data_IF_930267162652
#
_entry.id   IF_930267162652
#
_cell.length_a   1.000
_cell.length_b   1.000
_cell.length_c   1.000
_cell.angle_alpha   90.00
_cell.angle_beta   90.00
_cell.angle_gamma   90.00
#
_symmetry.space_group_name_H-M   'P 1'
#
loop_
_entity.id
_entity.type
_entity.pdbx_description
1 polymer ?
#
# COMPACT_ATOMS: atom_id res chain seq x y z
N UNK A 1 16.04 9.96 23.61
CA UNK A 1 14.86 9.67 24.70
C UNK A 1 13.65 10.23 23.76
N UNK A 2 12.51 9.42 23.34
CA UNK A 2 11.60 10.07 22.96
C UNK A 2 10.17 9.32 23.69
N UNK A 3 9.65 10.00 24.54
CA UNK A 3 8.25 10.03 25.59
C UNK A 3 9.09 8.58 26.67
N UNK A 4 10.14 8.32 26.84
CA UNK A 4 10.61 7.81 27.74
C UNK A 4 11.37 6.30 27.03
N UNK A 5 11.27 6.24 26.28
CA UNK A 5 11.79 4.86 24.77
C UNK A 5 13.34 5.15 24.91
N UNK A 6 13.52 3.58 24.84
CA UNK A 6 14.79 3.74 25.00
C UNK A 6 15.01 2.66 23.72
N UNK A 7 15.60 3.40 22.11
CA UNK A 7 15.75 2.80 21.30
C UNK A 7 17.03 1.63 21.43
N UNK A 8 16.52 -0.02 20.58
CA UNK A 8 17.58 -0.49 20.74
C UNK A 8 17.59 -0.79 19.01
N UNK A 9 18.87 -1.56 19.29
CA UNK A 9 19.34 -2.35 17.99
C UNK A 9 18.58 -3.85 17.40
N UNK A 10 18.04 -4.42 16.62
CA UNK A 10 17.20 -5.03 16.48
C UNK A 10 18.55 -6.30 15.99
N UNK A 11 19.79 -6.21 15.43
CA UNK A 11 20.52 -7.11 15.56
C UNK A 11 21.40 -7.34 16.93
N UNK A 12 21.36 -6.77 17.75
CA UNK A 12 21.57 -6.23 19.16
C UNK A 12 21.04 -6.43 20.17
N UNK A 13 20.04 -6.69 20.34
CA UNK A 13 18.57 -5.92 21.15
C UNK A 13 19.17 -6.25 22.94
N UNK A 14 19.10 -5.10 23.87
CA UNK A 14 19.63 -5.34 25.26
C UNK A 14 18.41 -5.55 26.12
N UNK A 15 18.24 -5.77 27.17
CA UNK A 15 17.15 -6.31 28.17
C UNK A 15 16.81 -4.46 28.22
N UNK A 16 17.31 -3.46 28.16
CA UNK A 16 17.00 -2.44 29.03
C UNK A 16 16.42 -1.64 27.31
N UNK A 17 16.15 -2.62 26.33
CA UNK A 17 15.41 -1.69 25.10
C UNK A 17 14.10 -1.55 25.22
N UNK A 18 13.50 -0.38 25.24
CA UNK A 18 11.89 -0.45 24.89
C UNK A 18 11.61 -0.23 24.33
N UNK A 19 12.45 -0.48 23.44
CA UNK A 19 11.39 0.24 21.51
C UNK A 19 12.53 -0.37 20.22
N UNK A 20 12.36 -0.30 19.23
CA UNK A 20 12.87 -0.73 17.95
C UNK A 20 12.44 -0.35 16.71
N UNK A 21 13.32 0.54 15.27
CA UNK A 21 12.81 0.69 14.43
C UNK A 21 12.80 -1.01 13.71
N UNK A 22 12.14 -0.72 12.76
CA UNK A 22 11.97 -2.32 11.47
C UNK A 22 12.22 -0.92 10.40
N UNK A 23 13.00 -1.19 9.72
CA UNK A 23 13.53 -0.74 8.55
C UNK A 23 13.37 -1.81 7.37
N UNK A 24 12.85 -1.82 6.39
CA UNK A 24 12.42 -2.58 5.22
C UNK A 24 12.54 -1.76 3.65
N UNK A 25 13.14 -2.54 3.01
CA UNK A 25 13.22 -2.13 1.60
C UNK A 25 11.84 -1.79 1.07
N UNK A 26 10.95 -0.53 1.22
CA UNK A 26 9.76 -0.24 0.60
C UNK A 26 9.77 -0.15 -0.57
N UNK A 27 10.57 -0.38 -1.39
CA UNK A 27 10.46 -0.69 -3.19
C UNK A 27 9.72 -2.34 -3.20
N UNK A 28 9.93 -3.03 -2.54
CA UNK A 28 9.87 -4.70 -2.74
C UNK A 28 8.35 -5.18 -1.72
N UNK A 29 7.50 -6.41 -2.49
CA UNK A 29 6.96 -6.64 -2.00
C UNK A 29 6.23 -6.65 -0.13
N UNK A 30 4.84 -5.97 0.09
CA UNK A 30 4.54 -5.87 1.12
C UNK A 30 4.84 -7.07 2.15
N UNK A 31 4.21 -8.06 1.45
CA UNK A 31 4.32 -9.47 1.72
C UNK A 31 5.57 -9.63 2.49
N UNK A 32 6.84 -10.30 1.43
CA UNK A 32 8.58 -10.39 1.98
C UNK A 32 8.51 -9.23 2.83
N UNK A 33 7.72 -8.10 2.99
CA UNK A 33 8.43 -7.28 4.01
C UNK A 33 7.87 -7.43 5.27
N UNK A 34 6.54 -8.07 5.27
CA UNK A 34 5.75 -8.86 6.48
C UNK A 34 6.57 -9.96 7.47
N UNK A 35 6.91 -10.71 6.26
CA UNK A 35 7.65 -11.76 6.92
C UNK A 35 9.32 -11.45 7.54
N UNK A 36 9.60 -10.56 6.68
CA UNK A 36 10.85 -9.81 7.86
C UNK A 36 10.60 -9.28 9.12
N UNK A 37 9.48 -8.32 9.14
CA UNK A 37 8.79 -8.02 9.98
C UNK A 37 9.10 -9.53 11.74
N UNK A 38 8.05 -10.40 11.19
CA UNK A 38 8.35 -11.39 11.64
C UNK A 38 9.60 -12.23 12.20
N UNK A 39 10.51 -12.44 11.29
CA UNK A 39 12.13 -12.52 11.72
C UNK A 39 13.02 -11.56 12.67
N UNK A 40 12.41 -10.32 12.10
CA UNK A 40 13.13 -9.32 13.21
C UNK A 40 12.40 -9.32 14.81
N UNK A 41 11.13 -9.99 14.69
CA UNK A 41 10.49 -9.83 16.19
C UNK A 41 11.13 -11.32 16.90
N UNK A 42 11.37 -12.18 16.04
CA UNK A 42 11.87 -13.51 16.72
C UNK A 42 13.16 -13.71 16.94
N UNK A 43 13.68 -12.69 16.30
CA UNK A 43 15.38 -12.50 16.38
C UNK A 43 15.53 -12.53 17.53
N UNK A 44 14.52 -10.78 17.98
CA UNK A 44 14.72 -10.23 18.99
C UNK A 44 14.55 -10.76 20.23
N UNK A 45 13.50 -11.73 20.22
CA UNK A 45 12.88 -12.94 21.14
C UNK A 45 13.79 -13.61 21.80
N UNK A 46 14.57 -14.31 20.43
CA UNK A 46 15.82 -15.23 20.39
C UNK A 46 16.91 -14.65 21.49
N UNK A 47 17.16 -13.25 20.87
CA UNK A 47 18.70 -12.82 21.75
C UNK A 47 18.55 -12.38 22.84
N UNK A 48 16.88 -11.57 23.37
CA UNK A 48 17.00 -11.60 24.76
C UNK A 48 16.09 -12.98 25.88
N UNK A 49 16.00 -14.20 24.62
CA UNK A 49 15.88 -14.99 25.47
C UNK A 49 14.13 -15.21 26.30
N UNK A 50 13.65 -14.24 25.82
CA UNK A 50 12.17 -14.24 26.08
C UNK A 50 11.02 -14.82 25.09
N UNK A 51 10.86 -15.50 24.98
CA UNK A 51 9.80 -16.33 23.85
C UNK A 51 8.13 -15.73 24.64
N UNK A 52 8.18 -15.04 25.49
CA UNK A 52 6.91 -15.26 25.63
C UNK A 52 6.74 -13.39 25.42
N UNK A 53 7.76 -12.56 25.02
CA UNK A 53 7.68 -11.27 25.18
C UNK A 53 6.92 -10.74 23.47
N UNK A 54 5.71 -9.91 23.80
CA UNK A 54 4.89 -9.08 23.09
C UNK A 54 5.56 -7.47 22.68
N UNK A 55 5.10 -6.96 21.37
CA UNK A 55 5.40 -6.08 20.76
C UNK A 55 4.09 -5.52 20.50
N UNK A 56 3.93 -3.71 20.63
CA UNK A 56 2.96 -2.85 20.03
C UNK A 56 3.65 -2.59 18.78
N UNK A 57 2.81 -2.43 17.65
CA UNK A 57 3.53 -1.84 16.92
C UNK A 57 2.66 -0.73 16.22
N UNK A 58 3.68 0.72 15.93
CA UNK A 58 3.40 1.71 15.46
C UNK A 58 4.00 1.49 14.59
N UNK A 59 2.56 1.57 13.08
CA UNK A 59 3.21 1.46 11.79
C UNK A 59 2.54 2.99 11.10
N UNK A 60 3.23 3.63 10.34
CA UNK A 60 2.88 5.12 9.27
C UNK A 60 2.53 4.62 7.76
N UNK A 61 1.68 5.34 7.02
CA UNK A 61 0.98 4.88 6.00
C UNK A 61 1.29 3.17 5.44
N UNK A 62 1.80 2.66 4.28
CA UNK A 62 1.96 1.54 3.63
C UNK A 62 2.78 0.55 4.75
N UNK A 63 3.24 1.23 5.75
CA UNK A 63 3.94 0.05 7.47
C UNK A 63 3.00 -0.41 8.06
N UNK A 64 1.47 -0.09 7.91
CA UNK A 64 0.17 -0.50 8.44
C UNK A 64 -0.09 -1.69 7.66
N UNK A 65 0.07 -1.45 6.16
CA UNK A 65 -0.34 -2.74 5.04
C UNK A 65 0.71 -4.26 6.05
N UNK A 66 2.05 -3.78 6.32
CA UNK A 66 2.96 -4.60 6.56
C UNK A 66 2.39 -5.41 7.91
N UNK A 67 2.29 -4.46 9.09
CA UNK A 67 1.52 -4.91 10.27
C UNK A 67 0.58 -5.62 9.92
N UNK A 68 -0.47 -5.11 9.19
CA UNK A 68 -1.77 -6.01 9.41
C UNK A 68 -1.33 -7.41 8.51
N UNK A 69 -0.74 -7.58 7.47
CA UNK A 69 0.11 -8.44 7.07
C UNK A 69 0.36 -9.73 8.18
N UNK A 70 1.34 -9.26 8.35
CA UNK A 70 2.01 -9.80 9.76
C UNK A 70 1.29 -10.40 10.82
N UNK A 71 0.12 -9.38 11.53
CA UNK A 71 -1.03 -9.84 12.28
C UNK A 71 -1.82 -11.26 11.72
N UNK A 72 -2.20 -10.62 10.51
CA UNK A 72 -3.07 -12.31 9.78
C UNK A 72 -2.65 -13.43 9.63
N UNK A 73 -1.28 -13.32 9.41
CA UNK A 73 -0.68 -14.34 8.25
C UNK A 73 0.82 -15.30 9.07
N UNK A 74 1.27 -13.77 9.91
CA UNK A 74 3.01 -13.82 10.55
C UNK A 74 4.08 -14.38 9.22
N UNK A 75 4.69 -15.15 9.19
CA UNK A 75 5.21 -14.99 8.50
C UNK A 75 4.90 -16.08 7.23
N UNK A 76 4.03 -16.33 7.19
CA UNK A 76 3.74 -17.14 5.68
C UNK A 76 3.60 -16.73 4.42
N UNK A 77 3.53 -16.98 3.27
CA UNK A 77 3.43 -16.11 2.06
C UNK A 77 2.14 -16.61 1.26
N UNK A 78 1.10 -16.08 1.81
CA UNK A 78 -0.45 -16.37 1.27
C UNK A 78 -1.08 -15.71 -0.21
N UNK A 79 0.26 -15.41 -0.86
CA UNK A 79 0.13 -14.33 -1.86
C UNK A 79 0.66 -15.10 -3.10
N UNK A 80 1.27 -16.33 -3.19
CA UNK A 80 2.10 -16.74 -3.99
C UNK A 80 1.50 -18.15 -4.74
N UNK A 81 0.28 -18.52 -4.05
CA UNK A 81 -0.39 -19.46 -5.43
C UNK A 81 -1.96 -18.92 -6.12
N UNK A 82 -2.09 -17.69 -6.02
CA UNK A 82 -3.24 -17.30 -6.07
C UNK A 82 -4.89 -17.87 -5.92
N UNK A 83 -4.20 -17.92 -4.52
CA UNK A 83 -5.60 -18.42 -3.76
C UNK A 83 -5.81 -17.75 -2.42
N UNK A 84 -7.30 -17.82 -2.27
CA UNK A 84 -7.49 -16.78 -1.06
C UNK A 84 -6.99 -17.77 -0.19
N UNK A 85 -6.56 -16.97 0.99
CA UNK A 85 -6.11 -17.67 2.04
C UNK A 85 -7.03 -17.61 3.37
N UNK A 86 -8.11 -18.80 4.35
CA UNK A 86 -8.27 -17.92 5.88
C UNK A 86 -7.90 -16.99 6.28
N UNK A 87 -7.57 -15.68 7.33
CA UNK A 87 -7.27 -15.10 8.28
C UNK A 87 -6.92 -16.22 9.52
N UNK A 88 -5.52 -16.51 9.66
CA UNK A 88 -5.09 -16.70 10.92
C UNK A 88 -4.91 -16.51 12.08
N UNK A 89 -4.79 -15.28 11.82
CA UNK A 89 -4.09 -14.45 12.53
C UNK A 89 -3.05 -15.07 13.15
N UNK A 90 -2.25 -15.70 12.62
CA UNK A 90 -0.35 -16.53 12.93
C UNK A 90 0.52 -15.38 13.62
N UNK A 91 0.46 -13.72 13.68
CA UNK A 91 1.23 -13.01 14.29
C UNK A 91 0.91 -12.62 15.46
N UNK A 92 -0.43 -12.74 16.16
CA UNK A 92 -1.04 -12.45 16.91
C UNK A 92 -0.16 -12.55 18.17
N UNK A 93 0.14 -13.64 18.50
CA UNK A 93 0.76 -14.47 19.75
C UNK A 93 1.73 -13.51 20.03
N UNK A 94 2.58 -12.86 19.35
CA UNK A 94 3.41 -11.52 19.36
C UNK A 94 3.56 -10.33 19.88
N UNK A 95 2.14 -9.99 19.49
CA UNK A 95 1.65 -8.95 19.53
C UNK A 95 0.58 -8.24 20.84
N UNK A 96 0.78 -6.99 21.32
CA UNK A 96 0.28 -6.44 22.30
C UNK A 96 -1.22 -5.93 21.27
N UNK A 97 -0.86 -4.84 20.55
CA UNK A 97 -1.80 -3.94 20.00
C UNK A 97 -0.93 -3.66 18.65
N UNK A 98 -1.63 -3.38 17.31
CA UNK A 98 -1.01 -2.10 16.11
C UNK A 98 -1.94 -1.28 16.31
N UNK A 99 -0.72 0.10 16.12
CA UNK A 99 -1.68 0.97 15.79
C UNK A 99 -1.34 1.68 13.98
N UNK A 100 -2.27 1.84 13.90
CA UNK A 100 -1.97 2.48 12.04
C UNK A 100 -2.35 3.65 12.28
N UNK A 101 -1.38 4.28 10.99
CA UNK A 101 -1.26 5.91 10.83
C UNK A 101 -1.39 6.13 9.51
N UNK A 102 -2.86 6.64 8.91
CA UNK A 102 -2.39 7.44 7.80
C UNK A 102 -2.63 5.64 6.91
N UNK A 103 -3.11 4.75 7.25
CA UNK A 103 -2.82 3.37 6.72
C UNK A 103 -3.82 2.98 5.72
N UNK A 104 -3.15 3.13 4.56
CA UNK A 104 -4.78 2.79 3.10
C UNK A 104 -4.95 1.66 3.16
N UNK A 105 -6.02 1.06 3.84
CA UNK A 105 -6.63 -0.02 4.71
C UNK A 105 -7.09 -0.66 2.93
N UNK A 106 -7.57 0.24 2.16
CA UNK A 106 -8.18 -0.19 0.75
C UNK A 106 -7.60 0.26 -0.24
N UNK A 107 -5.97 0.99 -0.01
CA UNK A 107 -5.33 1.18 -1.12
C UNK A 107 -5.68 3.05 -1.48
N UNK A 108 -5.17 3.57 -2.44
CA UNK A 108 -4.91 5.29 -2.58
C UNK A 108 -4.97 5.42 -4.49
N UNK A 109 -5.56 6.08 -4.95
CA UNK A 109 -5.62 6.68 -6.27
C UNK A 109 -4.06 7.83 -6.11
N UNK A 110 -3.63 7.98 -4.76
CA UNK A 110 -2.70 9.13 -5.25
C UNK A 110 -1.19 7.76 -6.04
N UNK A 111 -1.38 6.17 -5.63
CA UNK A 111 -0.27 5.63 -6.44
C UNK A 111 -0.60 5.48 -7.70
N UNK A 112 -1.89 5.69 -8.41
CA UNK A 112 -2.07 5.60 -9.80
C UNK A 112 -1.28 6.69 -10.44
N UNK A 113 -1.59 8.29 -9.45
CA UNK A 113 -0.91 9.33 -10.28
C UNK A 113 0.67 9.71 -9.67
N UNK A 114 1.30 9.02 -8.54
CA UNK A 114 2.28 8.83 -8.57
C UNK A 114 3.55 7.99 -9.80
N UNK A 115 2.75 7.10 -10.09
CA UNK A 115 3.18 6.12 -11.76
C UNK A 115 3.44 7.14 -12.95
N UNK A 116 2.53 8.08 -12.88
CA UNK A 116 2.09 8.63 -13.76
C UNK A 116 2.64 10.25 -13.98
N UNK A 117 3.16 10.65 -12.99
CA UNK A 117 3.82 11.90 -12.56
C UNK A 117 5.23 12.13 -12.08
N UNK A 118 5.55 10.64 -11.35
CA UNK A 118 6.76 10.58 -10.76
C UNK A 118 6.63 10.93 -9.12
N UNK A 119 7.60 10.64 -8.19
CA UNK A 119 7.61 11.28 -6.95
C UNK A 119 9.03 11.90 -6.63
N UNK A 120 8.61 12.95 -5.88
CA UNK A 120 9.54 13.91 -5.64
C UNK A 120 10.67 14.38 -6.84
N UNK A 121 11.85 14.97 -6.81
CA UNK A 121 12.32 15.25 -8.06
C UNK A 121 13.22 14.02 -8.50
N UNK A 122 13.32 12.49 -7.57
CA UNK A 122 14.26 11.76 -7.71
C UNK A 122 13.33 10.27 -8.62
N UNK A 123 12.44 10.33 -8.06
CA UNK A 123 11.92 8.63 -8.29
C UNK A 123 11.01 9.18 -9.66
N UNK A 124 11.70 9.04 -11.20
CA UNK A 124 10.98 9.02 -12.64
C UNK A 124 9.75 7.75 -12.54
N UNK A 125 8.48 8.12 -13.64
CA UNK A 125 7.58 7.00 -14.02
C UNK A 125 8.21 5.36 -14.06
N UNK A 126 9.21 5.64 -14.65
CA UNK A 126 10.30 4.53 -15.13
C UNK A 126 10.87 3.65 -13.75
N UNK A 127 11.68 4.68 -12.87
CA UNK A 127 12.12 3.50 -11.44
C UNK A 127 10.32 3.39 -11.20
N UNK A 128 9.60 3.90 -10.90
CA UNK A 128 8.67 3.31 -9.90
C UNK A 128 8.01 2.17 -10.22
N UNK A 129 8.02 2.44 -12.06
CA UNK A 129 7.30 1.19 -12.42
C UNK A 129 7.99 -0.13 -11.99
N UNK A 130 9.07 -0.09 -11.64
CA UNK A 130 9.68 -1.02 -11.19
C UNK A 130 9.65 -1.94 -9.59
N UNK A 131 8.83 -1.17 -8.92
CA UNK A 131 8.57 -1.17 -7.75
C UNK A 131 7.12 -1.93 -7.60
N UNK A 132 7.33 -3.40 -6.97
CA UNK A 132 5.96 -4.05 -6.68
C UNK A 132 5.05 -3.07 -5.53
N UNK A 133 5.75 -2.49 -4.30
CA UNK A 133 4.75 -2.02 -3.91
C UNK A 133 3.36 -1.25 -3.89
N UNK A 134 4.22 -0.18 -5.16
CA UNK A 134 3.23 0.89 -5.32
C UNK A 134 1.94 0.47 -6.10
N UNK A 135 2.04 -0.93 -6.58
CA UNK A 135 1.07 -1.67 -6.80
C UNK A 135 0.16 -2.38 -5.73
N UNK A 136 0.77 -2.36 -4.98
CA UNK A 136 -0.12 -2.72 -3.63
C UNK A 136 -0.44 -1.70 -2.79
N UNK A 137 -0.14 -0.80 -3.43
CA UNK A 137 -0.96 0.60 -3.05
C UNK A 137 -2.43 1.16 -3.64
N UNK A 138 -2.04 0.68 -5.07
CA UNK A 138 -3.90 0.70 -5.41
C UNK A 138 -5.03 0.63 -4.50
N UNK A 139 -6.20 1.24 -5.26
CA UNK A 139 -7.53 0.55 -4.61
C UNK A 139 -7.85 -0.60 -4.53
N UNK A 140 -8.58 -1.17 -4.02
CA UNK A 140 -8.67 -2.29 -3.76
C UNK A 140 -10.08 -2.63 -4.94
N UNK A 141 -10.74 -2.05 -4.91
CA UNK A 141 -12.03 -1.72 -5.86
C UNK A 141 -11.50 -1.43 -6.69
N UNK A 142 -11.41 -2.49 -7.94
CA UNK A 142 -10.94 -2.53 -9.33
C UNK A 142 -11.74 -1.34 -10.14
N UNK A 143 -12.96 -0.82 -10.25
CA UNK A 143 -13.60 0.11 -11.33
C UNK A 143 -14.08 1.17 -10.65
N UNK A 144 -14.29 1.31 -9.43
CA UNK A 144 -15.18 2.27 -8.51
C UNK A 144 -14.12 4.07 -8.59
N UNK A 145 -13.45 3.97 -9.27
CA UNK A 145 -12.62 4.99 -9.22
C UNK A 145 -12.06 5.72 -10.39
N UNK A 146 -13.02 5.00 -11.41
CA UNK A 146 -12.48 5.81 -12.70
C UNK A 146 -13.52 6.67 -13.01
N UNK A 147 -13.99 7.92 -13.60
CA UNK A 147 -15.33 8.37 -13.92
C UNK A 147 -14.80 9.26 -15.55
N UNK A 148 -15.88 9.74 -16.10
CA UNK A 148 -15.91 11.22 -17.35
C UNK A 148 -15.88 12.09 -16.14
N UNK A 149 -15.53 13.49 -17.28
CA UNK A 149 -15.71 14.84 -16.26
C UNK A 149 -17.27 15.41 -15.87
N UNK A 150 -18.03 14.53 -16.13
CA UNK A 150 -19.30 14.32 -15.33
C UNK A 150 -19.87 13.81 -14.00
N UNK A 151 -18.53 12.89 -13.91
CA UNK A 151 -18.84 12.08 -12.39
C UNK A 151 -19.42 10.28 -12.90
N UNK A 152 -19.64 10.42 -14.42
CA UNK A 152 -20.57 8.89 -14.67
C UNK A 152 -19.42 8.16 -14.59
N UNK A 153 -19.64 6.68 -13.79
CA UNK A 153 -18.01 5.72 -13.64
C UNK A 153 -17.97 4.99 -15.15
N UNK A 154 -16.81 4.89 -15.66
CA UNK A 154 -16.19 4.27 -16.55
C UNK A 154 -15.50 2.79 -16.32
N UNK A 155 -16.27 2.27 -16.73
CA UNK A 155 -16.30 0.36 -16.70
C UNK A 155 -14.88 0.30 -17.30
N UNK A 156 -13.74 0.66 -16.37
CA UNK A 156 -12.13 -0.21 -16.82
C UNK A 156 -11.76 -0.60 -15.43
N UNK A 157 -11.01 -1.52 -15.60
CA UNK A 157 -10.41 -2.53 -14.61
C UNK A 157 -9.11 -2.05 -13.88
N UNK A 158 -8.65 -1.50 -12.94
CA UNK A 158 -7.23 -1.15 -12.34
C UNK A 158 -6.33 -1.76 -12.28
N UNK A 159 -6.98 -3.17 -12.57
CA UNK A 159 -5.75 -4.49 -12.32
C UNK A 159 -5.73 -5.19 -13.73
N UNK A 160 -6.19 -4.10 -14.33
CA UNK A 160 -5.70 -5.23 -16.08
C UNK A 160 -4.60 -4.27 -16.73
N UNK A 161 -3.35 -5.08 -17.35
CA UNK A 161 -2.44 -4.33 -18.24
C UNK A 161 -3.14 -3.77 -18.96
N UNK A 162 -3.36 -3.96 -19.99
CA UNK A 162 -4.31 -3.91 -21.25
C UNK A 162 -5.34 -2.34 -20.91
N UNK A 163 -5.74 -2.10 -19.85
CA UNK A 163 -6.76 -0.73 -19.76
C UNK A 163 -5.63 -0.37 -19.12
N UNK A 164 -4.39 -0.25 -18.61
CA UNK A 164 -3.08 1.03 -18.64
C UNK A 164 -2.40 1.02 -20.16
N UNK A 165 -2.31 0.06 -20.48
CA UNK A 165 -1.87 0.76 -21.97
C UNK A 165 -2.72 1.18 -22.92
N UNK A 166 -3.85 0.98 -22.68
CA UNK A 166 -5.18 2.09 -23.54
C UNK A 166 -5.09 3.51 -22.82
N UNK A 167 -4.77 3.35 -21.79
CA UNK A 167 -4.66 4.56 -21.24
C UNK A 167 -3.72 5.47 -21.31
N UNK A 168 -2.15 4.64 -21.41
CA UNK A 168 -1.07 5.90 -21.71
C UNK A 168 -0.38 5.87 -20.19
N UNK A 169 -1.46 4.52 -19.30
CA UNK A 169 -0.25 5.15 -17.75
C UNK A 169 0.96 4.66 -17.43
N UNK A 170 1.64 5.73 -16.42
CA UNK A 170 2.84 5.28 -16.47
C UNK A 170 3.69 5.65 -17.32
N UNK A 171 4.64 4.32 -17.96
CA UNK A 171 5.73 4.25 -18.71
C UNK A 171 5.00 4.29 -20.17
N UNK A 172 3.85 3.84 -20.05
CA UNK A 172 3.18 3.66 -21.82
C UNK A 172 2.12 5.28 -22.14
N UNK A 173 2.72 6.30 -21.19
CA UNK A 173 1.82 7.45 -21.64
C UNK A 173 3.48 8.31 -22.13
N UNK A 174 2.88 9.07 -23.40
CA UNK A 174 3.39 10.30 -23.47
C UNK A 174 4.56 11.19 -22.84
N UNK A 175 4.26 11.33 -21.23
CA UNK A 175 4.73 11.96 -20.41
C UNK A 175 6.18 10.29 -19.57
N UNK A 176 6.16 9.14 -20.06
CA UNK A 176 6.56 7.89 -19.25
C UNK A 176 7.53 7.70 -20.06
N UNK A 177 7.59 8.12 -21.60
CA UNK A 177 8.76 8.41 -22.33
C UNK A 177 9.69 8.82 -22.26
N UNK A 178 10.87 8.96 -21.47
CA UNK A 178 12.21 8.77 -21.96
C UNK A 178 12.37 7.93 -23.51
N UNK A 179 12.97 8.43 -24.41
CA UNK A 179 14.20 7.97 -24.96
C UNK A 179 14.75 6.46 -24.03
N UNK A 180 14.28 5.43 -24.05
CA UNK A 180 15.07 3.99 -23.84
C UNK A 180 16.29 4.61 -23.97
N UNK A 181 17.35 4.55 -23.30
CA UNK A 181 19.04 4.37 -23.81
C UNK A 181 18.75 3.49 -24.73
N UNK A 182 18.92 3.80 -26.42
CA UNK A 182 19.40 2.81 -27.50
C UNK A 182 20.26 2.37 -26.83
N UNK A 183 21.01 1.09 -26.62
CA UNK A 183 22.37 -0.14 -26.15
C UNK A 183 23.16 0.88 -26.94
N UNK A 184 23.91 1.17 -25.40
CA UNK A 184 25.15 2.37 -25.84
C UNK A 184 25.58 2.19 -27.70
N UNK A 185 25.38 3.07 -28.08
CA UNK A 185 25.81 3.35 -29.38
C UNK A 185 27.28 3.60 -28.94
N UNK A 186 28.33 2.69 -29.25
CA UNK A 186 30.00 2.50 -28.70
C UNK A 186 30.86 3.63 -29.62
N UNK A 187 30.79 4.93 -29.78
CA UNK A 187 31.64 5.94 -30.12
C UNK A 187 32.84 5.17 -29.61
N UNK A 188 33.76 5.12 -29.98
CA UNK A 188 35.62 5.61 -29.77
C UNK A 188 36.19 4.45 -29.28
N UNK A 189 36.62 3.27 -30.22
CA UNK A 189 37.69 2.38 -29.82
C UNK A 189 37.96 1.47 -31.13
N UNK A 190 39.34 1.48 -31.42
CA UNK A 190 39.93 1.02 -32.04
C UNK A 190 39.83 -0.75 -32.62
N UNK A 191 39.66 -1.03 -33.45
CA UNK A 191 39.66 -2.27 -33.52
C UNK A 191 40.26 -3.38 -32.89
N UNK A 192 39.90 -4.31 -32.67
CA UNK A 192 40.78 -5.49 -32.34
C UNK A 192 39.80 -6.70 -32.81
N UNK A 193 41.00 -7.39 -33.68
CA UNK A 193 40.29 -8.40 -34.51
C UNK A 193 40.06 -9.61 -33.27
N UNK A 194 39.18 -10.24 -33.26
CA UNK A 194 39.41 -12.08 -32.60
C UNK A 194 37.58 -12.36 -32.89
N UNK A 195 38.18 -13.60 -33.94
CA UNK A 195 36.67 -14.31 -34.05
C UNK A 195 36.05 -15.24 -32.99
N UNK A 196 35.18 -15.02 -33.35
CA UNK A 196 33.78 -16.28 -31.53
C UNK A 196 32.27 -16.29 -31.82
N UNK A 197 32.07 -16.55 -33.14
CA UNK A 197 30.36 -16.88 -33.29
C UNK A 197 29.40 -17.09 -32.52
N UNK A 198 28.73 -16.34 -31.49
CA UNK A 198 27.70 -16.96 -30.80
C UNK A 198 26.38 -17.02 -31.61
N UNK A 199 25.71 -17.88 -32.01
CA UNK A 199 24.11 -17.69 -32.19
C UNK A 199 23.59 -16.84 -32.18
N UNK A 200 22.74 -15.91 -32.51
CA UNK A 200 21.87 -14.82 -32.55
C UNK A 200 20.75 -16.00 -31.55
N UNK A 201 20.45 -15.36 -30.01
CA UNK A 201 19.18 -15.93 -29.71
C UNK A 201 17.79 -15.22 -30.38
N UNK A 202 17.40 -15.77 -30.99
CA UNK A 202 15.82 -15.58 -31.56
C UNK A 202 15.20 -16.33 -30.12
N UNK A 203 15.11 -15.56 -29.47
CA UNK A 203 13.98 -15.31 -28.04
C UNK A 203 14.05 -14.66 -26.78
N UNK A 204 13.02 -13.45 -27.61
CA UNK A 204 12.52 -11.99 -26.57
C UNK A 204 11.39 -11.67 -27.33
N UNK A 205 10.37 -11.50 -26.74
CA UNK A 205 9.47 -10.99 -27.76
C UNK A 205 9.68 -9.12 -26.86
N UNK A 206 9.22 -8.45 -27.84
CA UNK A 206 9.13 -7.19 -27.75
C UNK A 206 9.39 -6.46 -26.42
N UNK A 207 10.08 -5.10 -26.38
CA UNK A 207 10.28 -4.67 -24.63
C UNK A 207 8.82 -4.37 -23.91
N UNK A 208 8.09 -3.67 -24.93
CA UNK A 208 6.69 -3.74 -24.22
C UNK A 208 5.89 -5.22 -23.56
N UNK A 209 5.86 -6.13 -24.43
CA UNK A 209 5.30 -7.48 -24.29
C UNK A 209 5.80 -7.89 -22.77
N UNK A 210 7.35 -7.61 -22.20
CA UNK A 210 7.77 -7.84 -20.99
C UNK A 210 7.35 -7.02 -20.00
N UNK A 211 7.39 -5.46 -20.66
CA UNK A 211 6.50 -4.92 -19.39
C UNK A 211 5.21 -5.19 -18.87
N UNK A 212 4.53 -5.49 -20.40
CA UNK A 212 3.18 -5.92 -19.81
C UNK A 212 2.68 -7.43 -19.08
N UNK A 213 3.65 -8.31 -19.11
CA UNK A 213 3.99 -9.62 -18.63
C UNK A 213 4.32 -8.76 -17.21
N UNK A 214 5.44 -8.32 -17.02
CA UNK A 214 5.22 -7.23 -15.59
C UNK A 214 4.79 -7.31 -14.48
N UNK A 215 3.65 -6.09 -15.07
CA UNK A 215 2.71 -5.18 -14.83
C UNK A 215 1.64 -6.44 -14.37
N UNK A 216 1.33 -7.18 -15.51
CA UNK A 216 -0.33 -7.96 -15.00
C UNK A 216 0.09 -8.87 -13.74
N UNK A 217 1.32 -9.55 -13.47
CA UNK A 217 2.11 -9.82 -13.14
C UNK A 217 1.75 -9.07 -11.26
N UNK A 218 2.32 -7.90 -11.20
CA UNK A 218 2.28 -7.01 -9.84
C UNK A 218 0.68 -6.98 -9.28
N UNK A 219 -0.22 -6.51 -10.85
CA UNK A 219 -1.37 -6.16 -10.57
C UNK A 219 -1.98 -7.51 -9.80
N UNK A 220 -1.92 -8.50 -10.23
CA UNK A 220 -2.75 -9.78 -9.48
C UNK A 220 -1.55 -10.09 -8.44
N UNK A 221 -0.52 -9.82 -7.95
CA UNK A 221 0.01 -9.65 -6.54
C UNK A 221 -0.53 -8.76 -5.28
N UNK A 222 -0.77 -7.92 -6.35
CA UNK A 222 -1.87 -6.67 -5.98
C UNK A 222 -3.03 -7.21 -4.99
N UNK A 223 -4.00 -7.49 -6.14
CA UNK A 223 -5.20 -8.08 -6.19
C UNK A 223 -5.45 -9.11 -4.85
N UNK A 224 -4.41 -9.77 -5.20
CA UNK A 224 -4.19 -10.84 -3.48
C UNK A 224 -3.81 -11.01 -2.14
N UNK A 225 -3.10 -9.57 -2.29
CA UNK A 225 -2.61 -8.54 -1.23
C UNK A 225 -3.96 -8.50 -0.58
N UNK A 226 -4.51 -7.26 -1.33
CA UNK A 226 -6.24 -6.78 -0.66
C UNK A 226 -7.44 -7.95 -0.65
N UNK A 227 -7.06 -9.20 -1.19
CA UNK A 227 -7.64 -10.01 -0.82
C UNK A 227 -7.83 -10.75 0.50
N UNK A 228 -6.69 -10.72 0.55
CA UNK A 228 -6.44 -11.04 1.69
C UNK A 228 -6.16 -10.65 3.36
N UNK A 229 -5.84 -9.10 2.94
CA UNK A 229 -6.05 -8.12 3.95
C UNK A 229 -7.52 -7.44 4.11
N UNK A 230 -8.35 -7.86 3.63
CA UNK A 230 -10.10 -7.60 3.30
C UNK A 230 -10.81 -7.81 4.41
N UNK A 231 -10.79 -8.86 4.50
CA UNK A 231 -11.48 -10.07 5.73
C UNK A 231 -10.72 -9.80 6.95
N UNK A 232 -11.58 -10.09 8.21
CA UNK A 232 -11.40 -10.26 9.39
C UNK A 232 -11.88 -11.68 9.30
N UNK A 233 -11.29 -12.59 10.58
CA UNK A 233 -11.98 -13.80 10.65
C UNK A 233 -13.01 -13.61 11.60
N UNK A 234 -13.90 -14.73 11.75
CA UNK A 234 -14.90 -14.71 12.59
C UNK A 234 -14.46 -14.21 14.00
N UNK A 235 -15.40 -13.55 14.60
CA UNK A 235 -14.83 -12.73 15.77
C UNK A 235 -13.88 -12.00 16.09
N UNK A 236 -13.79 -11.13 14.76
CA UNK A 236 -12.90 -10.15 14.50
C UNK A 236 -10.81 -10.57 15.02
N UNK A 237 -10.12 -9.05 15.45
CA UNK A 237 -9.35 -9.09 15.42
C UNK A 237 -8.51 -9.43 16.70
N UNK A 238 -8.37 -10.56 17.38
CA UNK A 238 -8.05 -10.69 18.42
C UNK A 238 -6.44 -9.86 19.32
N UNK A 239 -5.82 -9.46 18.41
CA UNK A 239 -5.27 -8.09 19.08
C UNK A 239 -6.07 -6.88 18.86
N UNK A 240 -5.96 -5.78 19.53
CA UNK A 240 -6.25 -4.24 19.79
C UNK A 240 -5.99 -3.74 18.20
N UNK A 241 -6.80 -3.11 17.49
CA UNK A 241 -6.13 -1.81 16.51
C UNK A 241 -6.82 -0.90 16.91
N UNK A 242 -5.53 0.27 16.73
CA UNK A 242 -6.20 1.65 16.66
C UNK A 242 -6.03 2.62 15.61
N UNK A 243 -6.15 3.32 15.19
CA UNK A 243 -6.64 3.94 13.72
C UNK A 243 -6.44 5.66 14.23
N UNK A 244 -5.34 5.95 13.49
CA UNK A 244 -5.05 7.47 13.31
C UNK A 244 -4.90 8.05 12.04
N UNK A 245 -5.43 9.02 12.05
CA UNK A 245 -5.99 9.74 10.42
C UNK A 245 -6.16 11.05 10.61
N UNK A 246 -6.32 11.09 9.18
CA UNK A 246 -7.06 12.59 8.85
C UNK A 246 -8.07 12.48 8.10
N UNK A 247 -9.24 13.50 7.91
CA UNK A 247 -10.65 13.83 7.25
C UNK A 247 -10.54 15.43 6.62
N UNK A 248 -9.59 15.86 6.90
CA UNK A 248 -9.27 17.89 6.55
C UNK A 248 -8.90 17.78 5.52
N UNK A 249 -8.32 17.23 4.59
CA UNK A 249 -7.19 17.49 3.92
C UNK A 249 -8.41 16.76 1.95
N UNK A 250 -8.31 17.62 1.44
CA UNK A 250 -9.00 17.17 0.30
C UNK A 250 -8.17 15.68 -0.60
N UNK A 251 -9.13 14.86 -0.79
CA UNK A 251 -7.86 13.79 -0.76
C UNK A 251 -8.44 12.85 -2.34
N UNK A 252 -7.50 12.52 -3.24
CA UNK A 252 -7.82 12.02 -4.52
C UNK A 252 -8.29 10.55 -4.26
N UNK A 253 -9.42 10.44 -4.77
CA UNK A 253 -10.71 9.39 -4.81
C UNK A 253 -10.67 8.60 -5.96
N UNK A 254 -10.85 10.01 -6.91
CA UNK A 254 -11.55 9.16 -8.54
C UNK A 254 -10.12 10.36 -9.33
N UNK A 255 -10.20 9.59 -10.65
CA UNK A 255 -9.68 10.24 -12.04
C UNK A 255 -10.55 10.02 -12.79
N UNK A 256 -10.32 11.23 -13.52
CA UNK A 256 -11.18 11.37 -14.79
C UNK A 256 -10.22 11.34 -16.24
N UNK A 257 -11.06 10.06 -16.45
CA UNK A 257 -11.00 10.13 -18.20
C UNK A 257 -11.85 11.09 -19.14
N UNK A 258 -10.94 11.51 -19.78
CA UNK A 258 -11.46 12.50 -20.77
C UNK A 258 -11.18 11.98 -22.23
N UNK A 259 -12.16 11.87 -22.98
CA UNK A 259 -12.10 11.33 -24.67
C UNK A 259 -12.03 12.69 -25.19
N UNK A 260 -10.72 12.58 -25.87
CA UNK A 260 -10.46 13.35 -26.97
C UNK A 260 -10.02 12.95 -28.71
N UNK A 261 -10.22 13.89 -29.43
CA UNK A 261 -9.91 13.65 -30.60
C UNK A 261 -8.44 12.55 -31.14
N UNK A 262 -7.55 13.07 -30.04
CA UNK A 262 -5.99 12.29 -30.04
C UNK A 262 -5.92 10.96 -29.03
N UNK A 263 -7.33 10.97 -28.45
CA UNK A 263 -7.79 9.87 -27.32
C UNK A 263 -7.55 9.90 -26.06
N UNK A 264 -7.35 9.19 -25.50
CA UNK A 264 -8.17 9.43 -23.62
C UNK A 264 -7.42 9.81 -23.09
N UNK A 265 -7.60 11.55 -22.34
CA UNK A 265 -6.57 11.68 -21.23
C UNK A 265 -6.81 11.51 -20.17
N UNK A 266 -6.07 11.06 -19.31
CA UNK A 266 -6.37 11.11 -17.47
C UNK A 266 -5.74 12.36 -16.81
N UNK A 267 -6.46 12.53 -16.20
CA UNK A 267 -6.92 13.87 -15.47
C UNK A 267 -6.04 13.24 -13.84
N UNK A 268 -5.63 14.23 -13.35
CA UNK A 268 -5.56 14.13 -11.43
C UNK A 268 -5.87 15.39 -11.38
N UNK A 269 -5.72 15.60 -9.62
CA UNK A 269 -5.75 16.30 -9.30
C UNK A 269 -4.61 17.51 -9.08
N UNK A 270 -4.34 17.46 -10.03
CA UNK A 270 -3.05 18.54 -10.22
C UNK A 270 -3.55 20.28 -11.49
N UNK A 271 -2.81 20.95 -10.68
CA UNK A 271 -2.91 22.24 -10.87
C UNK A 271 -3.01 22.34 -12.60
N UNK A 272 -3.13 21.40 -13.32
CA UNK A 272 -3.01 21.57 -14.82
C UNK A 272 -3.99 22.01 -15.91
N UNK A 273 -5.23 21.52 -15.07
CA UNK A 273 -6.74 21.85 -15.34
C UNK A 273 -7.26 23.22 -15.82
N UNK A 274 -7.45 23.54 -16.63
CA UNK A 274 -8.02 25.01 -16.58
C UNK A 274 -9.24 25.51 -15.42
N UNK A 275 -8.88 26.91 -15.03
CA UNK A 275 -9.40 27.09 -14.11
C UNK A 275 -10.38 27.13 -13.70
N UNK A 276 -11.58 27.25 -14.98
CA UNK A 276 -13.20 27.13 -15.26
C UNK A 276 -13.88 25.46 -14.54
N UNK A 277 -12.56 24.82 -15.06
CA UNK A 277 -13.12 23.26 -14.52
C UNK A 277 -12.50 22.86 -13.13
N UNK A 278 -11.42 23.53 -12.63
CA UNK A 278 -11.03 22.69 -11.34
C UNK A 278 -12.23 22.51 -10.31
N UNK A 279 -13.20 23.57 -10.16
CA UNK A 279 -13.98 23.40 -9.07
C UNK A 279 -14.81 22.14 -9.34
N UNK A 280 -15.02 21.72 -10.89
CA UNK A 280 -16.02 20.25 -11.00
C UNK A 280 -15.34 19.40 -10.78
N UNK A 281 -14.01 19.62 -11.46
CA UNK A 281 -13.37 18.30 -11.24
C UNK A 281 -13.01 18.29 -9.73
N UNK A 282 -12.94 19.12 -8.66
CA UNK A 282 -12.47 18.89 -7.33
C UNK A 282 -13.53 18.19 -6.72
N UNK A 283 -14.85 18.34 -7.40
CA UNK A 283 -15.93 17.89 -6.41
C UNK A 283 -16.32 16.18 -6.78
N UNK A 284 -16.14 15.84 -8.13
CA UNK A 284 -15.93 14.63 -8.84
C UNK A 284 -14.65 13.85 -8.64
N UNK A 285 -13.45 14.31 -7.96
CA UNK A 285 -11.93 13.45 -7.75
C UNK A 285 -11.96 13.30 -6.05
N UNK A 286 -11.99 14.06 -5.16
CA UNK A 286 -11.56 14.49 -3.76
C UNK A 286 -13.08 14.26 -3.34
N UNK A 287 -12.57 13.67 -2.16
CA UNK A 287 -13.25 13.18 -0.81
C UNK A 287 -12.21 13.76 0.28
N UNK A 288 -12.76 13.69 1.41
CA UNK A 288 -12.10 13.60 2.70
C UNK A 288 -11.18 12.64 3.04
N UNK A 289 -9.93 13.46 3.50
CA UNK A 289 -8.84 12.40 3.75
C UNK A 289 -7.79 12.70 4.70
N UNK A 290 -6.21 12.90 4.52
CA UNK A 290 -5.05 13.35 4.61
C UNK A 290 -4.40 13.91 3.29
N UNK A 291 -4.73 14.00 2.41
CA UNK A 291 -4.11 14.64 1.22
C UNK A 291 -3.66 13.14 0.08
N UNK A 292 -3.64 11.96 0.77
CA UNK A 292 -3.23 11.09 -0.26
C UNK A 292 -4.18 9.56 0.50
N UNK A 293 -4.18 10.04 1.83
CA UNK A 293 -5.31 8.52 1.97
C UNK A 293 -6.65 8.68 2.43
N UNK A 294 -7.85 8.24 1.75
CA UNK A 294 -9.09 8.93 1.84
C UNK A 294 -9.63 8.07 3.50
N UNK A 295 -10.21 9.10 3.72
CA UNK A 295 -11.21 8.95 5.29
C UNK A 295 -11.39 7.40 5.19
N UNK A 296 -12.20 6.72 3.94
CA UNK A 296 -12.82 5.77 3.86
C UNK A 296 -12.05 4.32 3.68
N UNK A 297 -10.74 5.11 3.13
CA UNK A 297 -9.83 4.18 2.80
C UNK A 297 -8.83 3.53 3.94
N UNK A 298 -8.48 4.69 4.94
CA UNK A 298 -8.32 4.52 6.07
C UNK A 298 -9.11 3.29 7.16
N UNK A 299 -10.57 3.61 7.05
CA UNK A 299 -11.48 2.87 7.98
C UNK A 299 -11.92 2.02 7.57
N UNK A 300 -11.69 1.14 6.29
CA UNK A 300 -12.06 0.24 5.50
C UNK A 300 -13.98 -0.02 5.36
N UNK A 301 -13.89 1.17 5.08
CA UNK A 301 -15.56 1.25 4.60
C UNK A 301 -15.77 1.03 2.96
N UNK A 302 -16.72 0.19 2.71
CA UNK A 302 -17.57 -0.35 1.15
C UNK A 302 -17.87 0.99 0.78
N UNK A 303 -17.37 1.43 -0.50
CA UNK A 303 -17.95 1.94 -1.12
C UNK A 303 -19.46 2.36 -1.52
N UNK A 304 -20.16 3.56 -0.85
CA UNK A 304 -21.73 3.20 -0.73
C UNK A 304 -22.16 3.11 -1.83
N UNK A 305 -22.66 1.45 -2.34
CA UNK A 305 -23.30 0.74 -3.27
C UNK A 305 -24.47 1.56 -3.46
N UNK A 306 -25.33 1.92 -4.60
CA UNK A 306 -26.59 2.79 -4.23
C UNK A 306 -27.69 1.87 -4.29
N UNK A 307 -27.71 0.95 -3.50
CA UNK A 307 -28.62 -0.33 -2.74
C UNK A 307 -28.62 -0.08 -1.28
N UNK A 308 -29.69 0.32 -1.41
CA UNK A 308 -29.82 0.41 0.74
C UNK A 308 -30.11 -0.74 0.73
N UNK A 309 -30.40 -2.08 0.35
CA UNK A 309 -30.37 -3.34 0.65
C UNK A 309 -28.78 -4.19 0.39
N UNK A 310 -28.07 -4.00 0.22
CA UNK A 310 -26.86 -4.34 -0.10
C UNK A 310 -26.15 -3.82 1.65
N UNK A 311 -27.04 -4.70 2.58
CA UNK A 311 -26.73 -4.22 4.10
C UNK A 311 -24.75 -4.00 4.42
N UNK A 312 -24.75 -3.11 4.49
CA UNK A 312 -23.68 -2.63 5.53
C UNK A 312 -22.68 -4.10 5.80
N UNK A 313 -21.81 -4.59 4.93
CA UNK A 313 -20.80 -5.41 5.46
C UNK A 313 -20.46 -4.76 6.58
N UNK A 314 -20.11 -5.58 7.86
CA UNK A 314 -19.83 -4.93 8.83
C UNK A 314 -18.75 -4.28 8.91
N UNK A 315 -18.92 -2.77 9.22
CA UNK A 315 -17.28 -2.12 9.25
C UNK A 315 -16.21 -2.71 10.25
N UNK A 316 -15.16 -2.63 9.51
CA UNK A 316 -14.26 -3.51 10.07
C UNK A 316 -14.34 -2.60 11.62
N UNK A 317 -13.84 -3.70 12.71
CA UNK A 317 -13.95 -2.89 13.95
C UNK A 317 -12.63 -2.71 14.48
N UNK A 318 -12.54 -1.29 14.85
CA UNK A 318 -11.30 -1.20 15.57
C UNK A 318 -11.21 -0.69 17.24
N UNK A 319 -10.17 -0.82 17.96
CA UNK A 319 -10.95 -0.62 19.57
C UNK A 319 -10.61 0.74 19.35
N UNK A 320 -10.11 1.64 18.55
CA UNK A 320 -10.52 3.57 19.03
C UNK A 320 -9.79 3.78 17.57
N UNK A 321 -10.19 4.49 17.33
CA UNK A 321 -10.30 5.97 15.73
C UNK A 321 -9.79 7.29 16.60
N UNK A 322 -8.65 8.12 15.83
CA UNK A 322 -8.38 9.46 15.85
C UNK A 322 -8.55 9.90 14.59
N UNK A 323 -9.13 10.80 14.34
CA UNK A 323 -9.01 11.86 13.52
C UNK A 323 -8.46 13.13 14.29
N UNK A 324 -6.96 13.83 13.13
CA UNK A 324 -6.62 15.09 13.29
C UNK A 324 -6.45 15.58 11.97
N UNK A 325 -6.87 16.71 12.16
CA UNK A 325 -6.40 17.98 10.82
C UNK A 325 -5.38 18.07 10.62
N UNK A 326 -4.98 17.25 9.43
CA UNK A 326 -3.55 17.47 9.59
C UNK A 326 -3.22 16.83 8.15
N UNK A 327 -1.63 16.97 7.21
CA UNK A 327 -1.51 16.28 6.17
C UNK A 327 -0.74 14.71 6.16
N UNK A 328 -0.97 13.61 5.41
CA UNK A 328 -0.45 12.84 5.92
C UNK A 328 0.90 12.49 5.86
N UNK A 329 2.05 13.20 5.53
CA UNK A 329 3.09 13.00 6.19
C UNK A 329 3.30 13.55 7.40
N UNK A 330 2.62 14.86 7.95
CA UNK A 330 2.56 15.44 8.99
C UNK A 330 1.89 14.60 10.64
N UNK A 331 1.02 13.74 9.78
CA UNK A 331 -0.12 13.39 11.22
C UNK A 331 0.63 13.18 12.27
N UNK A 332 2.27 12.52 12.52
CA UNK A 332 2.77 11.99 13.62
C UNK A 332 3.59 13.42 14.06
N UNK A 333 3.29 14.65 13.71
CA UNK A 333 4.15 15.50 13.98
C UNK A 333 3.04 16.43 15.06
N UNK A 334 1.57 16.35 14.83
CA UNK A 334 0.62 16.79 15.20
C UNK A 334 0.37 16.40 16.48
N UNK A 335 0.35 17.44 17.55
CA UNK A 335 0.72 17.18 19.04
C UNK A 335 -0.19 16.23 19.77
N UNK A 336 -1.80 16.94 19.45
CA UNK A 336 -2.88 15.78 19.74
C UNK A 336 -2.48 14.20 18.73
N UNK A 337 -2.31 14.44 18.15
CA UNK A 337 -1.83 12.89 17.62
C UNK A 337 -1.05 12.32 18.87
N UNK A 338 0.56 13.19 19.21
CA UNK A 338 1.29 12.28 20.31
C UNK A 338 0.55 12.42 21.27
N UNK A 339 -0.51 12.90 21.82
CA UNK A 339 -1.17 13.23 23.47
C UNK A 339 -1.66 11.60 23.31
N UNK A 340 -2.76 10.85 22.21
CA UNK A 340 -3.21 10.22 21.81
C UNK A 340 -2.57 9.05 21.84
N UNK A 341 -1.55 8.94 21.03
CA UNK A 341 -0.46 7.96 20.47
C UNK A 341 0.29 7.24 22.09
N UNK A 342 0.49 8.61 23.15
CA UNK A 342 1.07 7.72 24.63
C UNK A 342 -0.33 7.82 25.34
N UNK A 343 -1.21 7.82 25.14
CA UNK A 343 -2.59 7.50 26.01
C UNK A 343 -2.80 6.08 25.28
N UNK A 344 -2.79 5.61 24.15
CA UNK A 344 -3.04 4.36 23.92
C UNK A 344 -1.63 3.44 24.51
N UNK A 345 -0.49 3.84 23.79
CA UNK A 345 0.15 3.11 24.22
C UNK A 345 0.92 2.54 26.03
N UNK A 346 0.49 3.93 26.87
CA UNK A 346 0.51 3.61 28.39
C UNK A 346 -0.60 3.30 29.11
N UNK A 347 -2.15 3.44 28.59
CA UNK A 347 -3.58 3.31 29.60
C UNK A 347 -3.89 2.51 28.90
N UNK A 348 -3.56 2.19 27.42
CA UNK A 348 -5.05 1.47 27.08
C UNK A 348 -4.77 -0.25 26.83
N UNK A 349 -6.13 -1.00 27.54
CA UNK A 349 -5.42 -2.34 28.04
C UNK A 349 -5.25 -3.03 26.83
N UNK A 350 -3.95 -4.18 27.24
CA UNK A 350 -3.04 -4.51 26.05
C UNK A 350 -3.81 -5.66 25.87
N UNK A 351 -5.22 -6.14 26.18
CA UNK A 351 -5.71 -7.59 26.38
C UNK A 351 -6.07 -7.77 24.82
N UNK A 352 -5.82 -9.30 24.91
CA UNK A 352 -5.93 -9.79 23.68
C UNK A 352 -7.02 -10.81 24.12
N UNK A 353 -8.06 -10.76 22.82
CA UNK A 353 -9.87 -11.59 23.50
C UNK A 353 -8.97 -12.98 23.58
N UNK A 354 -9.24 -13.88 24.43
CA UNK A 354 -8.98 -15.54 24.10
C UNK A 354 -9.10 -15.87 22.72
N UNK A 355 -8.31 -16.52 22.44
CA UNK A 355 -8.08 -17.02 20.92
C UNK A 355 -8.89 -18.49 21.38
N UNK A 356 -10.58 -18.22 20.79
CA UNK A 356 -11.21 -19.03 20.96
C UNK A 356 -10.60 -20.65 20.32
N UNK A 357 -10.89 -21.67 20.98
CA UNK A 357 -9.81 -22.50 20.82
C UNK A 357 -10.91 -23.19 19.23
N UNK A 358 -10.67 -23.36 18.42
CA UNK A 358 -10.94 -24.18 17.47
C UNK A 358 -11.50 -25.72 17.93
N UNK A 359 -12.18 -26.21 18.11
CA UNK A 359 -12.26 -27.41 18.44
C UNK A 359 -12.97 -27.67 17.51
N UNK A 360 -11.72 -28.49 16.53
CA UNK A 360 -12.31 -29.26 15.23
C UNK A 360 -13.44 -30.18 15.52
N UNK A 361 -14.59 -30.30 14.91
CA UNK A 361 -15.99 -31.41 15.24
C UNK A 361 -15.13 -32.12 13.96
N UNK A 362 -15.73 -33.44 14.33
CA UNK A 362 -15.30 -34.66 13.64
C UNK A 362 -16.39 -34.54 12.73
#
# INVERSE_FOLDING_TARGET
MAGGYQFGDINNPRPEDTGFVYYYDWRRDIGESAIGLGRAIQQIKGRLKNPDLRFDIVAHSMGGLVAEYYLKYGTEDVLGDGQEHAVTYAGAANLGRVILVGTPLRGTMHALQTMNTGFSRTMSPEVLFTMPSIYQLLPDDARGHLVDPQGTPIDADLYDAETWVKNGWSIFGPRGRSPLPDAPATSGGRPAADAGGRPAAKAAGAPLDRMKVFLQAALDRARALHAALRNDAEGGSPVPIHVFGSDCIPTLDRVVLKQTPSGTVTMFNDETAQHSDLKQLERVMLVPGDGTVTADSLLSLDAPTGDPSDGQRAARTFSSTFFFCETHGLLPANRGFQDNLFYVLFYSPQRPAPLATFVGGR
#
